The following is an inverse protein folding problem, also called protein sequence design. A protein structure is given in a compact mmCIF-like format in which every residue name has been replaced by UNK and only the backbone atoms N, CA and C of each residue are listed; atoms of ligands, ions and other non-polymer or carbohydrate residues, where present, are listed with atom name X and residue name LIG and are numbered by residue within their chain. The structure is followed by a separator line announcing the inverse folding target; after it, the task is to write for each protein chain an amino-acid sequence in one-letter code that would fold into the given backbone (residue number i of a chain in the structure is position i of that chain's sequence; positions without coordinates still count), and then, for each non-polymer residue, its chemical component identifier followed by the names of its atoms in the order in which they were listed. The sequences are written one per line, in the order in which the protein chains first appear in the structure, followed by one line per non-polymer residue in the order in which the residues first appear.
data_IF_692199104729
#
_entry.id   IF_692199104729
#
_cell.length_a   1.000
_cell.length_b   1.000
_cell.length_c   1.000
_cell.angle_alpha   90.00
_cell.angle_beta   90.00
_cell.angle_gamma   90.00
#
_symmetry.space_group_name_H-M   'P 1'
#
loop_
_entity.id
_entity.type
_entity.pdbx_description
1 polymer ?
#
# COMPACT_ATOMS: atom_id res chain seq x y z
N UNK A 1 43.33 -27.71 16.29
CA UNK A 1 41.67 -28.49 15.72
C UNK A 1 41.15 -26.80 15.05
N UNK A 2 41.37 -26.45 14.05
CA UNK A 2 40.87 -24.83 13.58
C UNK A 2 39.53 -25.81 13.22
N UNK A 3 38.22 -25.09 13.56
CA UNK A 3 36.46 -25.18 12.94
C UNK A 3 36.65 -23.99 11.54
N UNK A 4 36.87 -24.20 10.77
CA UNK A 4 36.91 -22.87 9.97
C UNK A 4 35.03 -23.26 9.91
N UNK A 5 34.74 -21.95 10.18
CA UNK A 5 33.19 -21.28 10.00
C UNK A 5 32.60 -20.98 8.29
N UNK A 6 31.81 -21.95 8.05
CA UNK A 6 31.07 -21.81 6.91
C UNK A 6 30.89 -20.49 6.79
N UNK A 7 30.62 -19.47 6.06
CA UNK A 7 30.11 -18.20 5.70
C UNK A 7 29.37 -18.81 4.40
N UNK A 8 28.15 -18.93 4.50
CA UNK A 8 26.76 -19.21 3.68
C UNK A 8 27.26 -17.54 3.29
N UNK A 9 27.56 -17.57 1.81
CA UNK A 9 27.22 -16.65 0.88
C UNK A 9 26.19 -16.55 0.22
N UNK A 10 25.37 -16.37 0.38
CA UNK A 10 24.53 -16.40 -0.58
C UNK A 10 24.36 -15.46 -1.45
N UNK A 11 24.48 -16.40 -2.61
CA UNK A 11 24.37 -15.84 -3.98
C UNK A 11 22.66 -15.11 -3.78
N UNK A 12 22.92 -13.87 -4.39
CA UNK A 12 21.57 -12.70 -4.74
C UNK A 12 21.10 -12.98 -6.06
N UNK A 13 19.71 -13.64 -5.82
CA UNK A 13 19.25 -13.22 -7.03
C UNK A 13 19.39 -11.87 -7.94
N UNK A 14 19.58 -12.30 -9.07
CA UNK A 14 20.02 -11.09 -10.10
C UNK A 14 19.19 -9.70 -9.95
N UNK A 15 17.29 -10.24 -10.15
CA UNK A 15 16.51 -9.63 -10.39
C UNK A 15 16.15 -8.85 -8.64
N UNK A 16 16.89 -9.10 -7.87
CA UNK A 16 16.57 -8.62 -6.12
C UNK A 16 17.83 -7.34 -6.23
N UNK A 17 18.82 -7.52 -6.52
CA UNK A 17 19.44 -6.55 -6.50
C UNK A 17 19.13 -5.06 -7.97
N UNK A 18 18.77 -5.96 -8.70
CA UNK A 18 18.60 -4.45 -9.99
C UNK A 18 17.00 -4.03 -9.21
N UNK A 19 15.94 -4.33 -8.86
CA UNK A 19 14.84 -4.32 -8.06
C UNK A 19 15.86 -3.02 -6.61
N UNK A 20 16.69 -3.41 -5.84
CA UNK A 20 16.98 -2.67 -5.07
C UNK A 20 17.66 -1.21 -5.66
N UNK A 21 18.09 -1.27 -6.30
CA UNK A 21 18.98 -0.38 -6.94
C UNK A 21 18.23 0.62 -7.63
N UNK A 22 17.33 -0.31 -8.44
CA UNK A 22 16.24 0.63 -8.72
C UNK A 22 15.17 1.46 -7.79
N UNK A 23 15.02 0.55 -6.52
CA UNK A 23 14.62 1.56 -5.41
C UNK A 23 15.25 2.95 -4.74
N UNK A 24 16.65 2.79 -4.94
CA UNK A 24 17.37 3.54 -4.38
C UNK A 24 17.26 4.78 -5.19
N UNK A 25 17.58 4.39 -6.30
CA UNK A 25 17.29 5.49 -7.60
C UNK A 25 15.99 6.38 -7.43
N UNK A 26 14.68 5.63 -7.50
CA UNK A 26 13.98 6.22 -7.27
C UNK A 26 13.20 6.92 -5.88
N UNK A 27 13.76 6.16 -4.98
CA UNK A 27 13.28 6.99 -3.90
C UNK A 27 14.67 7.65 -3.53
N UNK A 28 15.13 7.78 -3.57
CA UNK A 28 16.51 8.89 -3.84
C UNK A 28 16.29 10.13 -4.84
N UNK A 29 14.99 10.08 -5.37
CA UNK A 29 14.86 11.46 -6.08
C UNK A 29 15.85 11.98 -7.24
N UNK A 30 16.75 10.63 -7.66
CA UNK A 30 17.64 10.43 -8.57
C UNK A 30 16.72 10.19 -10.25
N UNK A 31 15.61 9.70 -10.07
CA UNK A 31 14.33 9.67 -11.28
C UNK A 31 13.06 10.21 -10.95
N UNK A 32 12.77 11.18 -11.27
CA UNK A 32 11.60 11.83 -11.39
C UNK A 32 10.49 10.72 -11.30
N UNK A 33 9.45 11.07 -10.92
CA UNK A 33 8.25 10.36 -10.67
C UNK A 33 6.75 11.19 -10.86
N UNK A 34 6.06 10.46 -11.62
CA UNK A 34 4.82 11.41 -11.39
C UNK A 34 3.16 10.62 -11.42
N UNK A 35 2.41 10.86 -10.72
CA UNK A 35 0.89 10.56 -10.80
C UNK A 35 -0.09 11.32 -11.32
N UNK A 36 -0.29 11.11 -12.36
CA UNK A 36 -1.10 11.30 -13.24
C UNK A 36 -2.67 10.72 -13.35
N UNK A 37 -2.63 9.66 -13.53
CA UNK A 37 -4.05 8.78 -13.30
C UNK A 37 -5.10 8.63 -12.53
N UNK A 38 -6.68 9.29 -11.86
CA UNK A 38 -7.25 9.03 -11.20
C UNK A 38 -7.06 7.50 -10.76
N UNK A 39 -7.12 7.25 -9.43
CA UNK A 39 -7.50 5.64 -9.25
C UNK A 39 -8.59 4.76 -9.53
N UNK A 40 -8.91 4.10 -9.84
CA UNK A 40 -9.80 2.60 -10.29
C UNK A 40 -9.95 2.08 -9.10
N UNK A 41 -10.74 2.10 -8.47
CA UNK A 41 -11.83 1.27 -7.23
C UNK A 41 -12.11 0.33 -8.06
N UNK A 42 -11.59 -1.20 -7.35
CA UNK A 42 -12.35 -2.35 -7.12
C UNK A 42 -12.44 -2.88 -5.93
N UNK A 43 -14.23 -3.54 -5.68
CA UNK A 43 -14.11 -3.91 -4.16
C UNK A 43 -13.54 -5.66 -4.68
N UNK A 44 -13.23 -6.22 -3.49
CA UNK A 44 -11.98 -7.63 -3.54
C UNK A 44 -12.78 -7.99 -2.48
N UNK A 45 -12.99 -10.00 -2.24
CA UNK A 45 -13.34 -10.82 -1.26
C UNK A 45 -14.73 -10.31 -0.86
N UNK A 46 -15.58 -10.37 -2.19
CA UNK A 46 -17.09 -9.86 -1.72
C UNK A 46 -17.44 -11.30 -2.70
N UNK A 47 -18.53 -12.05 -2.01
CA UNK A 47 -18.73 -12.09 -0.52
C UNK A 47 -18.07 -12.14 0.39
N UNK A 48 -17.92 -12.09 1.84
CA UNK A 48 -17.20 -11.60 2.78
C UNK A 48 -16.74 -13.59 2.85
N UNK A 49 -15.51 -13.73 3.18
CA UNK A 49 -15.06 -15.11 3.38
C UNK A 49 -14.43 -14.90 4.50
N UNK A 50 -14.51 -16.41 5.52
CA UNK A 50 -14.26 -16.42 6.89
C UNK A 50 -13.21 -15.89 7.22
N UNK A 51 -11.49 -15.80 5.89
CA UNK A 51 -10.48 -15.55 6.95
C UNK A 51 -9.98 -14.10 6.41
N UNK A 52 -11.08 -13.62 5.57
CA UNK A 52 -10.39 -12.84 4.39
C UNK A 52 -11.17 -11.04 4.45
N UNK A 53 -11.04 -10.55 5.00
CA UNK A 53 -11.70 -9.22 5.41
C UNK A 53 -12.11 -8.49 4.08
N UNK A 54 -12.96 -8.08 3.76
CA UNK A 54 -14.21 -7.25 2.36
C UNK A 54 -12.66 -6.00 2.52
N UNK A 55 -12.19 -5.66 1.82
CA UNK A 55 -11.74 -4.32 1.08
C UNK A 55 -11.94 -3.77 -0.30
N UNK A 56 -12.04 -2.65 -0.30
CA UNK A 56 -11.76 -1.75 -1.70
C UNK A 56 -9.99 -1.56 -2.01
N UNK A 57 -9.85 -1.86 -3.16
CA UNK A 57 -8.31 -1.90 -3.42
C UNK A 57 -8.54 -0.58 -4.59
N UNK A 58 -7.59 -0.02 -5.08
CA UNK A 58 -7.34 1.06 -6.35
C UNK A 58 -5.70 0.14 -6.86
N UNK A 59 -5.69 0.26 -8.12
CA UNK A 59 -4.51 0.54 -8.65
C UNK A 59 -4.13 1.64 -10.05
N UNK A 60 -3.37 2.61 -9.42
CA UNK A 60 -3.34 3.66 -10.82
C UNK A 60 -1.29 3.95 -10.98
N UNK A 61 -1.56 4.06 -12.13
CA UNK A 61 0.16 4.17 -12.79
C UNK A 61 0.60 5.45 -12.61
N UNK A 62 2.32 5.08 -11.95
CA UNK A 62 3.00 6.19 -11.56
C UNK A 62 4.21 5.69 -12.84
N UNK A 63 4.05 7.23 -13.76
CA UNK A 63 4.99 7.24 -14.83
C UNK A 63 6.24 7.65 -13.94
N UNK A 64 7.50 7.35 -14.62
CA UNK A 64 9.03 7.54 -14.28
C UNK A 64 9.51 8.30 -15.38
N UNK A 65 10.96 8.81 -15.26
CA UNK A 65 11.80 9.16 -16.29
C UNK A 65 12.27 8.17 -17.00
N UNK A 66 12.44 7.15 -16.20
CA UNK A 66 12.71 6.03 -16.58
C UNK A 66 11.64 5.05 -17.64
N UNK A 67 11.95 4.29 -18.69
CA UNK A 67 11.53 3.67 -19.44
C UNK A 67 10.13 2.27 -18.54
N UNK A 68 10.92 2.78 -17.22
CA UNK A 68 9.98 1.53 -16.49
C UNK A 68 8.63 2.54 -16.10
N UNK A 69 7.95 1.58 -15.40
CA UNK A 69 6.33 1.79 -15.13
C UNK A 69 6.29 1.00 -13.73
N UNK A 70 5.73 2.39 -12.82
CA UNK A 70 5.22 1.91 -11.63
C UNK A 70 3.79 2.08 -11.46
N UNK A 71 3.47 0.81 -10.30
CA UNK A 71 2.01 1.35 -10.24
C UNK A 71 2.00 1.88 -8.67
N UNK A 72 0.71 2.83 -8.14
CA UNK A 72 0.53 2.98 -6.63
C UNK A 72 -0.71 1.81 -6.47
N UNK A 73 -0.78 1.70 -5.75
CA UNK A 73 -1.73 0.73 -4.82
C UNK A 73 -2.55 1.50 -3.87
N UNK A 74 -3.56 0.98 -3.86
CA UNK A 74 -4.14 1.67 -2.46
C UNK A 74 -5.42 0.71 -1.93
N UNK A 75 -5.26 0.15 -0.70
CA UNK A 75 -6.02 -0.50 -0.41
C UNK A 75 -6.74 -0.65 1.21
N UNK A 76 -7.92 0.06 1.05
CA UNK A 76 -9.03 -0.30 2.20
C UNK A 76 -9.77 -0.89 2.70
N UNK A 77 -9.34 -1.32 3.97
CA UNK A 77 -10.37 -2.12 4.44
C UNK A 77 -11.58 -1.49 4.93
N UNK A 78 -13.26 -2.50 4.85
CA UNK A 78 -13.82 -2.21 4.92
C UNK A 78 -14.70 -2.09 6.21
N UNK A 79 -14.16 -2.96 6.75
CA UNK A 79 -14.55 -3.42 8.61
C UNK A 79 -13.90 -1.80 9.32
N UNK A 80 -12.83 -1.36 8.63
CA UNK A 80 -12.09 -0.69 9.69
C UNK A 80 -11.30 0.52 8.18
N UNK A 81 -12.40 1.80 7.96
CA UNK A 81 -12.02 2.45 6.83
C UNK A 81 -11.05 3.26 7.30
N UNK A 82 -10.54 3.42 8.67
CA UNK A 82 -9.70 4.05 9.05
C UNK A 82 -8.04 3.28 8.87
N UNK A 83 -8.13 2.41 8.38
CA UNK A 83 -7.10 1.00 8.60
C UNK A 83 -6.93 0.76 7.31
N UNK A 84 -5.43 1.37 6.37
CA UNK A 84 -5.41 1.19 5.24
C UNK A 84 -4.02 1.60 4.62
N UNK A 85 -3.71 1.12 3.69
CA UNK A 85 -2.55 0.93 2.84
C UNK A 85 -2.12 1.86 1.61
N UNK A 86 -0.68 2.29 1.17
CA UNK A 86 -0.54 2.32 0.16
C UNK A 86 0.77 1.80 -0.23
N UNK A 87 1.03 1.31 -1.24
CA UNK A 87 2.53 0.68 -1.85
C UNK A 87 2.29 1.30 -3.29
N UNK A 88 4.03 1.61 -3.53
CA UNK A 88 4.63 1.93 -5.12
C UNK A 88 5.40 0.75 -4.93
N UNK A 89 4.23 -0.25 -6.25
CA UNK A 89 4.91 -1.27 -6.64
C UNK A 89 5.68 -1.34 -8.36
N UNK A 90 6.95 -2.55 -8.33
CA UNK A 90 7.21 -2.70 -9.45
C UNK A 90 5.94 -4.10 -10.04
N UNK A 91 5.49 -3.52 -10.94
CA UNK A 91 4.08 -4.46 -11.54
C UNK A 91 4.73 -5.58 -12.58
N UNK A 92 5.84 -5.19 -12.60
CA UNK A 92 6.59 -6.87 -13.42
C UNK A 92 6.85 -8.00 -12.65
N UNK A 93 7.11 -7.49 -11.47
CA UNK A 93 7.65 -8.66 -10.31
C UNK A 93 7.13 -8.44 -9.23
N UNK A 94 6.31 -7.48 -8.95
CA UNK A 94 4.57 -7.44 -8.26
C UNK A 94 5.55 -6.98 -6.55
N UNK A 95 6.85 -6.75 -6.86
CA UNK A 95 7.58 -5.83 -5.85
C UNK A 95 7.22 -4.99 -5.06
N UNK A 96 7.11 -4.57 -3.84
CA UNK A 96 6.47 -3.49 -3.16
C UNK A 96 7.72 -2.43 -2.93
N UNK A 97 8.43 -1.41 -3.67
CA UNK A 97 9.32 -0.85 -3.36
C UNK A 97 9.28 0.53 -2.32
N UNK A 98 8.13 0.98 -1.70
CA UNK A 98 7.87 1.45 -0.71
C UNK A 98 6.34 1.06 -0.26
N UNK A 99 5.86 0.93 1.11
CA UNK A 99 4.63 0.71 1.91
C UNK A 99 4.39 1.70 3.26
N UNK A 100 3.38 2.06 3.05
CA UNK A 100 3.03 2.69 3.88
C UNK A 100 1.66 2.21 4.80
N UNK A 101 1.75 2.03 6.13
CA UNK A 101 0.60 1.53 6.81
C UNK A 101 0.08 2.50 7.86
N UNK A 102 -1.22 3.18 7.42
CA UNK A 102 -1.67 3.66 8.29
C UNK A 102 -2.66 3.34 8.89
N UNK A 103 -2.19 3.25 10.54
CA UNK A 103 -3.19 3.12 11.91
C UNK A 103 -2.84 1.43 11.45
N UNK A 104 -1.87 1.02 11.15
CA UNK A 104 -2.08 -0.39 10.58
C UNK A 104 -1.76 -1.69 12.01
N UNK A 105 -2.56 -2.30 12.12
CA UNK A 105 -2.32 -3.48 13.04
C UNK A 105 -1.85 -4.69 12.41
N UNK A 106 -0.98 -5.16 12.92
CA UNK A 106 -0.19 -6.82 12.45
C UNK A 106 0.67 -7.12 13.37
N UNK A 107 1.03 -8.82 13.44
CA UNK A 107 2.72 -9.12 13.91
C UNK A 107 3.60 -9.07 12.81
N UNK A 108 4.98 -8.53 13.25
CA UNK A 108 6.10 -8.82 12.66
C UNK A 108 6.41 -10.02 13.15
N UNK A 109 6.77 -11.16 12.15
CA UNK A 109 7.02 -12.60 12.24
C UNK A 109 8.13 -12.66 12.07
N UNK A 110 9.19 -11.62 11.94
CA UNK A 110 10.38 -11.43 11.59
C UNK A 110 10.97 -11.39 13.34
N UNK A 111 10.26 -10.31 13.83
CA UNK A 111 10.90 -9.58 15.30
C UNK A 111 10.13 -9.79 16.34
N UNK A 112 8.75 -10.58 16.39
CA UNK A 112 7.38 -10.70 16.88
C UNK A 112 7.21 -9.41 17.54
N UNK A 113 7.41 -8.48 17.32
CA UNK A 113 6.60 -7.03 16.78
C UNK A 113 5.59 -6.51 16.94
N UNK A 114 4.41 -6.67 17.13
CA UNK A 114 3.10 -6.52 17.65
C UNK A 114 3.27 -4.57 17.13
N UNK A 115 2.75 -4.38 16.26
CA UNK A 115 2.09 -3.12 15.53
C UNK A 115 0.65 -3.14 16.01
N UNK A 116 0.26 -1.98 16.66
CA UNK A 116 -1.40 -2.01 16.81
C UNK A 116 -1.58 -0.51 16.74
N UNK A 117 -2.49 -0.28 15.52
CA UNK A 117 -2.90 0.87 15.56
C UNK A 117 -1.89 2.44 15.19
N UNK A 118 -0.59 1.85 14.66
CA UNK A 118 0.75 2.36 14.24
C UNK A 118 0.75 2.51 12.70
N UNK A 119 0.81 4.35 12.21
CA UNK A 119 1.54 4.39 11.16
C UNK A 119 2.82 4.11 10.89
N UNK A 120 3.30 3.54 9.85
CA UNK A 120 4.48 3.15 9.83
C UNK A 120 5.18 2.64 8.37
N UNK A 121 6.31 2.52 8.00
CA UNK A 121 6.87 2.78 6.27
C UNK A 121 7.64 1.64 6.32
N UNK A 122 7.40 0.71 4.99
CA UNK A 122 8.48 -0.22 5.22
C UNK A 122 9.60 0.26 4.19
N UNK A 123 10.63 -0.09 3.95
CA UNK A 123 11.74 0.10 2.83
C UNK A 123 11.23 -0.96 2.23
N UNK A 124 11.78 -0.72 0.97
CA UNK A 124 12.05 -1.95 -0.45
C UNK A 124 13.53 -2.71 -0.18
N UNK A 125 13.35 -3.93 0.54
CA UNK A 125 14.47 -4.96 0.25
C UNK A 125 14.05 -6.29 0.89
N UNK A 126 13.90 -7.85 0.42
CA UNK A 126 13.63 -8.87 1.14
C UNK A 126 14.47 -9.01 2.07
N UNK A 127 16.35 -8.61 1.72
CA UNK A 127 16.96 -8.61 2.57
C UNK A 127 16.82 -7.90 3.95
N UNK A 128 16.41 -6.83 3.89
CA UNK A 128 16.09 -6.21 5.11
C UNK A 128 14.97 -6.46 5.65
N UNK A 129 14.18 -7.40 5.52
CA UNK A 129 12.32 -7.36 5.86
C UNK A 129 12.20 -6.42 7.02
N UNK A 130 11.69 -6.23 7.74
CA UNK A 130 11.38 -5.13 9.05
C UNK A 130 12.20 -4.29 9.94
N UNK A 131 13.51 -4.68 9.30
CA UNK A 131 14.92 -3.96 9.95
C UNK A 131 14.66 -2.00 9.76
N UNK A 132 13.78 -1.81 8.38
CA UNK A 132 13.85 -0.40 8.15
C UNK A 132 12.02 0.22 8.45
N UNK A 133 11.43 -0.54 9.36
CA UNK A 133 10.31 0.24 9.93
C UNK A 133 10.58 2.00 10.87
N UNK A 134 9.69 2.08 10.04
CA UNK A 134 9.79 4.09 10.66
C UNK A 134 8.77 4.86 10.68
N UNK A 135 8.54 5.23 11.73
CA UNK A 135 7.39 6.34 12.07
C UNK A 135 7.22 7.52 10.44
N UNK A 136 6.31 7.86 9.64
CA UNK A 136 6.19 8.72 8.88
C UNK A 136 6.37 10.18 9.76
N UNK A 137 7.03 10.93 9.88
CA UNK A 137 6.82 12.33 10.76
C UNK A 137 6.33 13.02 9.39
N UNK A 138 6.16 13.18 7.97
CA UNK A 138 5.52 13.86 6.86
C UNK A 138 4.24 13.59 6.34
N UNK A 139 4.03 12.64 7.24
CA UNK A 139 2.76 12.05 6.61
C UNK A 139 1.19 12.67 7.30
N UNK A 140 0.67 13.21 6.57
CA UNK A 140 -0.63 14.09 7.93
C UNK A 140 -1.68 13.11 7.86
N UNK A 141 -2.11 12.58 9.18
CA UNK A 141 -3.36 11.24 9.15
C UNK A 141 -3.99 11.70 10.66
N UNK A 142 -4.80 11.37 11.20
CA UNK A 142 -5.51 11.47 12.53
C UNK A 142 -4.44 10.29 13.19
N UNK A 143 -4.10 10.56 14.38
CA UNK A 143 -3.48 9.56 15.16
C UNK A 143 -4.03 8.68 15.37
N UNK A 144 -5.06 8.70 16.17
CA UNK A 144 -5.59 7.83 16.60
C UNK A 144 -7.02 6.92 15.80
N UNK A 145 -7.27 5.66 16.10
CA UNK A 145 -8.52 5.14 14.99
C UNK A 145 -9.76 6.50 15.53
N UNK A 146 -10.73 5.82 14.18
CA UNK A 146 -11.87 6.89 14.37
C UNK A 146 -13.13 6.30 14.47
N UNK A 147 -13.58 6.47 15.39
CA UNK A 147 -15.27 5.63 15.47
C UNK A 147 -15.76 6.06 14.13
N UNK A 148 -16.50 5.19 13.92
CA UNK A 148 -17.87 5.26 12.93
C UNK A 148 -17.02 5.83 11.30
N UNK A 149 -15.89 5.40 11.30
CA UNK A 149 -15.04 6.13 10.38
C UNK A 149 -16.08 5.38 9.55
N UNK A 150 -16.66 6.00 7.38
CA UNK A 150 -16.88 5.47 6.64
C UNK A 150 -16.23 5.95 5.29
N UNK A 151 -15.86 5.40 4.20
CA UNK A 151 -15.15 5.79 3.09
C UNK A 151 -15.33 7.44 2.91
N UNK A 152 -16.39 7.51 3.07
CA UNK A 152 -16.96 9.25 2.84
C UNK A 152 -16.64 10.21 3.79
N UNK A 153 -16.46 9.77 4.91
CA UNK A 153 -15.76 10.26 5.75
C UNK A 153 -14.34 10.60 6.22
N UNK A 154 -13.90 9.24 5.53
CA UNK A 154 -12.38 9.64 5.68
C UNK A 154 -11.74 10.29 4.27
N UNK A 155 -12.41 11.17 3.26
CA UNK A 155 -12.17 11.07 1.93
C UNK A 155 -10.96 12.10 1.67
N UNK A 156 -11.43 12.94 2.47
CA UNK A 156 -10.16 14.02 2.46
C UNK A 156 -8.97 13.72 3.24
N UNK A 157 -8.90 12.60 3.85
CA UNK A 157 -7.67 12.25 4.47
C UNK A 157 -6.96 11.21 3.65
N UNK A 158 -7.60 10.36 2.74
CA UNK A 158 -7.27 9.51 2.03
C UNK A 158 -6.12 10.31 0.54
N UNK A 159 -7.22 11.50 0.19
CA UNK A 159 -6.55 12.37 -1.08
C UNK A 159 -5.56 13.13 -0.24
N UNK A 160 -5.02 13.63 1.04
CA UNK A 160 -4.01 13.82 1.33
C UNK A 160 -3.07 13.14 1.52
N UNK A 161 -3.23 11.59 2.20
CA UNK A 161 -2.58 10.44 2.39
C UNK A 161 -1.65 10.30 1.21
N UNK A 162 -2.38 10.18 0.14
CA UNK A 162 -1.64 9.95 -1.58
C UNK A 162 -1.07 11.26 -1.63
N UNK A 163 -0.88 12.15 -1.62
CA UNK A 163 0.10 13.54 -1.96
C UNK A 163 0.81 13.34 -1.15
N UNK A 164 0.78 13.03 0.21
CA UNK A 164 1.97 13.34 1.06
C UNK A 164 2.94 11.89 0.72
N UNK A 165 2.34 10.69 0.60
CA UNK A 165 3.52 9.51 0.25
C UNK A 165 3.86 9.75 -0.81
N UNK A 166 3.36 10.55 -1.71
CA UNK A 166 4.03 10.45 -3.34
C UNK A 166 4.86 11.58 -3.17
N UNK A 167 4.64 12.43 -2.63
CA UNK A 167 6.11 13.60 -2.27
C UNK A 167 7.16 13.27 -1.55
N UNK A 168 6.64 12.10 -0.10
CA UNK A 168 7.75 11.06 0.18
C UNK A 168 8.45 10.72 -0.31
N UNK A 169 7.63 9.85 -1.23
CA UNK A 169 8.61 8.92 -2.32
C UNK A 169 9.59 9.68 -3.67
N UNK A 170 9.31 11.34 -3.44
CA UNK A 170 10.61 11.92 -4.21
C UNK A 170 9.81 12.12 -5.90
N UNK A 171 8.43 11.79 -5.39
CA UNK A 171 7.91 12.35 -7.00
C UNK A 171 6.23 12.99 -6.63
N UNK A 172 6.10 13.55 -8.03
CA UNK A 172 4.96 15.00 -8.09
C UNK A 172 3.71 14.44 -8.20
N UNK A 173 2.65 14.80 -7.89
CA UNK A 173 1.27 15.41 -7.85
C UNK A 173 1.51 15.73 -9.67
N UNK A 174 1.17 15.24 -10.87
CA UNK A 174 1.12 16.17 -11.74
C UNK A 174 -0.43 16.94 -11.77
N UNK A 175 -0.15 18.31 -12.85
CA UNK A 175 -1.23 19.47 -12.42
C UNK A 175 -2.80 18.31 -13.46
N UNK A 176 -2.85 17.50 -14.13
CA UNK A 176 -3.78 16.93 -14.45
C UNK A 176 -4.44 15.50 -13.46
N UNK A 177 -3.61 15.47 -12.43
CA UNK A 177 -4.45 14.51 -11.64
C UNK A 177 -5.63 15.18 -10.75
N UNK A 178 -6.74 13.85 -11.22
CA UNK A 178 -7.93 14.55 -10.18
C UNK A 178 -8.13 13.09 -9.28
N UNK A 179 -8.39 13.17 -7.88
CA UNK A 179 -8.57 12.89 -6.86
C UNK A 179 -10.36 11.84 -7.15
N UNK A 180 -10.29 10.63 -7.24
CA UNK A 180 -11.71 9.75 -7.15
C UNK A 180 -11.49 9.41 -5.94
N UNK A 181 -12.81 9.65 -5.07
CA UNK A 181 -13.25 9.17 -3.83
C UNK A 181 -13.13 7.35 -4.00
N UNK A 182 -12.76 6.49 -2.84
CA UNK A 182 -13.04 4.91 -2.83
C UNK A 182 -15.10 5.16 -2.73
N UNK A 183 -15.56 4.49 -3.57
CA UNK A 183 -17.13 3.98 -3.68
C UNK A 183 -17.46 3.50 -2.62
N UNK A 184 -18.39 3.57 -1.77
CA UNK A 184 -19.12 2.20 -1.10
C UNK A 184 -19.72 1.40 -1.78
N UNK A 185 -19.50 0.57 -1.03
CA UNK A 185 -20.16 -0.96 -1.79
C UNK A 185 -21.64 -0.58 -2.07
N UNK A 186 -21.98 -0.81 -3.41
CA UNK A 186 -23.42 -0.88 -3.90
C UNK A 186 -24.27 -2.20 -3.20
N UNK A 187 -24.76 -2.44 -2.22
CA UNK A 187 -25.74 -3.32 -1.77
C UNK A 187 -26.81 -4.01 -3.14
N UNK A 188 -25.83 -5.41 -3.56
CA UNK A 188 -26.66 -6.08 -4.45
C UNK A 188 -27.97 -6.04 -3.80
N UNK A 189 -29.17 -5.62 -5.69
CA UNK A 189 -30.59 -5.75 -4.53
C UNK A 189 -30.28 -7.13 -3.94
N UNK A 190 -30.89 -7.14 -2.90
CA UNK A 190 -31.37 -8.09 -2.43
C UNK A 190 -33.08 -8.48 -2.99
N UNK A 191 -32.75 -9.77 -3.73
CA UNK A 191 -33.76 -10.45 -4.63
C UNK A 191 -34.85 -10.41 -3.39
N UNK A 192 -35.50 -9.88 -2.93
CA UNK A 192 -36.80 -9.89 -2.01
C UNK A 192 -37.94 -10.04 -3.05
N UNK A 193 -38.19 -11.61 -2.91
CA UNK A 193 -39.43 -11.31 -4.28
C UNK A 193 -39.26 -13.07 -5.46
N UNK A 194 -39.52 -14.24 -4.32
CA UNK A 194 -39.93 -15.41 -5.07
C UNK A 194 -40.95 -15.78 -3.72
N UNK A 195 -42.12 -14.74 -4.15
CA UNK A 195 -43.52 -15.56 -3.50
C UNK A 195 -43.21 -17.24 -4.07
N UNK A 196 -43.55 -18.01 -3.09
CA UNK A 196 -43.96 -19.06 -3.82
C UNK A 196 -45.14 -19.04 -3.81
N UNK A 197 -45.56 -19.21 -5.04
CA UNK A 197 -46.75 -19.55 -5.77
C UNK A 197 -47.45 -20.86 -5.49
N UNK A 198 -48.68 -20.81 -5.22
CA UNK A 198 -49.14 -22.29 -4.36
C UNK A 198 -48.76 -23.30 -5.16
#
# INVERSE_FOLDING_TARGET
MFVISMLRGECMDPDDVMIDALADKILGGKVGGALHLPFRWKRKNAPRRAYSPIHVEANTPVRTDLSCRLDLRFRIGLDKPWEYSLMLLHPGSGTILRRLDVRGTHLDRETGERFINRTHKHKWSERRGNSDVYAPDDIRHAPDPIGDATLTSMDEEYDRVVRDFIQECKMDVAAGYVWVPPMPPVLAPTLEGFEEYP
#
